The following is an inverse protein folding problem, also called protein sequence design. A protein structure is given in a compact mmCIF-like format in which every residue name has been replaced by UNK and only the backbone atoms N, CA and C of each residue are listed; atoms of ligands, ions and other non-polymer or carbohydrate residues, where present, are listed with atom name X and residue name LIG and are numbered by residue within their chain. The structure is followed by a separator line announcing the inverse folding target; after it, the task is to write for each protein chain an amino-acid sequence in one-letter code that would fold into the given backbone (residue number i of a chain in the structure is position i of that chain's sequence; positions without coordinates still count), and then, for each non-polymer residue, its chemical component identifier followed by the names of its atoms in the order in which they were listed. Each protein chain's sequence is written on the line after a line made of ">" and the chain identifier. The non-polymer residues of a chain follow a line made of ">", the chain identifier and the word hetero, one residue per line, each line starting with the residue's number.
data_IF_115739162557
#
_entry.id   IF_115739162557
#
_cell.length_a   1.000
_cell.length_b   1.000
_cell.length_c   1.000
_cell.angle_alpha   90.00
_cell.angle_beta   90.00
_cell.angle_gamma   90.00
#
_symmetry.space_group_name_H-M   'P 1'
#
loop_
_entity.id
_entity.type
_entity.pdbx_description
1 polymer ?
#
# COMPACT_ATOMS: atom_id res chain seq x y z
N UNK A 1 -66.32 15.30 18.92
CA UNK A 1 -65.36 14.69 18.06
C UNK A 1 -64.92 13.16 18.59
N UNK A 2 -64.29 12.65 17.45
CA UNK A 2 -63.70 11.64 17.88
C UNK A 2 -62.13 11.47 17.81
N UNK A 3 -61.61 11.12 19.28
CA UNK A 3 -60.07 11.82 19.20
C UNK A 3 -59.09 11.04 18.30
N UNK A 4 -59.24 9.94 17.72
CA UNK A 4 -58.61 9.38 16.56
C UNK A 4 -59.00 10.29 15.40
N UNK A 5 -60.00 11.00 14.87
CA UNK A 5 -59.70 11.67 13.96
C UNK A 5 -58.82 12.68 14.28
N UNK A 6 -59.31 13.81 15.59
CA UNK A 6 -58.44 14.57 15.82
C UNK A 6 -56.91 14.21 15.91
N UNK A 7 -56.33 13.39 16.48
CA UNK A 7 -55.06 12.58 16.27
C UNK A 7 -54.53 12.08 14.94
N UNK A 8 -55.40 12.09 14.19
CA UNK A 8 -55.18 11.67 12.52
C UNK A 8 -54.80 13.26 11.91
N UNK A 9 -56.02 14.09 11.71
CA UNK A 9 -55.63 15.61 11.54
C UNK A 9 -54.41 16.47 11.81
N UNK A 10 -54.14 15.95 13.31
CA UNK A 10 -53.15 16.51 14.01
C UNK A 10 -51.15 16.07 13.02
N UNK A 11 -51.44 14.56 13.13
CA UNK A 11 -50.15 14.26 12.24
C UNK A 11 -50.43 14.35 10.91
N UNK A 12 -51.66 14.42 9.96
CA UNK A 12 -51.32 15.59 8.62
C UNK A 12 -50.58 16.27 8.88
N UNK A 13 -51.68 17.50 9.41
CA UNK A 13 -50.87 18.90 9.38
C UNK A 13 -49.25 18.71 9.65
N UNK A 14 -48.60 17.93 11.08
CA UNK A 14 -47.30 17.61 11.03
C UNK A 14 -46.84 17.22 9.86
N UNK A 15 -47.17 16.30 9.31
CA UNK A 15 -46.49 15.44 7.81
C UNK A 15 -46.16 16.81 6.36
N UNK A 16 -47.13 17.20 6.84
CA UNK A 16 -47.22 18.40 5.18
C UNK A 16 -46.39 19.53 5.69
N UNK A 17 -46.37 20.00 6.83
CA UNK A 17 -45.20 20.99 7.52
C UNK A 17 -43.96 20.29 7.35
N UNK A 18 -43.53 19.07 7.12
CA UNK A 18 -42.09 18.99 6.92
C UNK A 18 -42.01 18.66 5.45
N UNK A 19 -43.02 18.46 5.14
CA UNK A 19 -42.67 18.21 3.35
C UNK A 19 -42.41 19.10 2.71
N UNK A 20 -43.30 20.21 3.43
CA UNK A 20 -42.71 21.94 2.92
C UNK A 20 -41.84 22.37 3.39
N UNK A 21 -41.32 21.81 4.44
CA UNK A 21 -39.93 22.13 5.01
C UNK A 21 -38.88 22.14 4.65
N UNK A 22 -38.52 20.02 3.91
CA UNK A 22 -38.40 19.80 3.50
C UNK A 22 -37.57 19.92 2.05
N UNK A 23 -38.83 20.32 1.36
CA UNK A 23 -38.94 20.95 0.20
C UNK A 23 -38.32 22.64 -0.18
N UNK A 24 -38.36 23.10 0.96
CA UNK A 24 -37.82 24.57 0.83
C UNK A 24 -36.16 24.78 0.85
N UNK A 25 -35.76 23.50 2.41
CA UNK A 25 -34.15 23.58 2.42
C UNK A 25 -33.40 22.42 1.30
N UNK A 26 -34.08 22.13 0.86
CA UNK A 26 -33.74 20.92 -0.68
C UNK A 26 -32.30 21.62 -1.66
N UNK A 27 -30.81 21.44 -1.55
CA UNK A 27 -30.16 22.11 -2.03
C UNK A 27 -30.08 22.04 -3.19
N UNK A 28 -30.72 22.87 -4.22
CA UNK A 28 -30.63 22.84 -5.75
C UNK A 28 -29.15 22.68 -5.96
N UNK A 29 -28.65 22.01 -6.80
CA UNK A 29 -27.39 21.65 -7.30
C UNK A 29 -27.40 22.61 -8.70
N UNK A 30 -26.44 23.41 -8.49
CA UNK A 30 -26.38 24.81 -9.62
C UNK A 30 -25.78 23.95 -10.94
N UNK A 31 -26.66 23.91 -12.21
CA UNK A 31 -26.53 23.38 -13.60
C UNK A 31 -25.14 24.40 -13.95
N UNK A 32 -24.43 24.30 -14.47
CA UNK A 32 -23.30 25.15 -14.99
C UNK A 32 -23.90 25.25 -16.48
N UNK A 33 -24.35 26.12 -16.79
CA UNK A 33 -25.20 25.98 -18.47
C UNK A 33 -23.77 25.62 -19.63
N UNK A 34 -23.00 26.93 -18.93
CA UNK A 34 -21.71 26.66 -20.23
C UNK A 34 -20.15 26.64 -19.31
N UNK A 35 -20.26 25.21 -19.80
CA UNK A 35 -18.54 25.44 -19.67
C UNK A 35 -17.51 26.02 -20.64
N UNK A 36 -17.36 27.05 -19.71
CA UNK A 36 -15.84 27.98 -20.84
C UNK A 36 -14.98 27.05 -20.90
N UNK A 37 -14.49 26.02 -20.60
CA UNK A 37 -13.12 25.16 -21.42
C UNK A 37 -13.90 23.91 -21.83
N UNK A 38 -13.98 24.13 -23.19
CA UNK A 38 -14.40 22.72 -23.79
C UNK A 38 -12.96 21.75 -23.78
N UNK A 39 -13.08 20.59 -22.97
CA UNK A 39 -12.07 19.89 -23.58
C UNK A 39 -11.38 19.43 -25.16
N UNK A 40 -10.57 20.15 -25.44
CA UNK A 40 -9.67 20.27 -26.38
C UNK A 40 -9.85 21.59 -27.44
N UNK A 41 -9.99 22.50 -26.31
CA UNK A 41 -9.75 24.04 -26.88
C UNK A 41 -8.17 24.15 -26.39
N UNK A 42 -7.48 24.84 -27.40
CA UNK A 42 -6.19 25.42 -27.57
C UNK A 42 -6.42 26.49 -27.11
N UNK A 43 -4.79 26.61 -25.77
CA UNK A 43 -5.71 27.78 -25.20
C UNK A 43 -4.54 28.76 -26.02
N UNK A 44 -4.55 29.88 -26.54
CA UNK A 44 -3.90 31.27 -27.28
C UNK A 44 -3.26 31.62 -26.37
N UNK A 45 -1.69 31.08 -26.03
CA UNK A 45 -0.74 31.87 -25.33
C UNK A 45 -0.64 33.41 -25.97
N UNK A 46 -1.14 34.54 -25.64
CA UNK A 46 -0.45 35.76 -25.86
C UNK A 46 0.62 35.92 -24.71
N UNK A 47 2.08 35.72 -24.96
CA UNK A 47 3.21 36.34 -24.42
C UNK A 47 3.19 37.52 -24.88
N UNK A 48 3.14 38.70 -23.96
CA UNK A 48 3.18 39.88 -24.18
C UNK A 48 4.48 40.23 -23.69
N UNK A 49 5.14 41.07 -23.86
CA UNK A 49 6.65 40.77 -23.39
C UNK A 49 6.78 41.85 -22.37
N UNK A 50 8.20 41.67 -21.59
CA UNK A 50 8.72 42.36 -20.47
C UNK A 50 8.34 44.28 -20.41
N UNK A 51 7.78 44.81 -19.03
CA UNK A 51 8.68 45.71 -18.14
C UNK A 51 7.95 45.32 -17.26
N UNK A 52 8.92 46.00 -16.33
CA UNK A 52 8.72 45.65 -14.72
C UNK A 52 7.61 46.40 -14.08
N UNK A 53 6.75 45.90 -13.13
CA UNK A 53 5.38 46.73 -11.77
C UNK A 53 6.33 46.77 -10.70
N UNK A 54 6.39 47.89 -9.78
CA UNK A 54 6.54 47.97 -8.63
C UNK A 54 5.60 46.94 -7.66
N UNK A 55 6.60 47.18 -6.48
CA UNK A 55 6.10 46.61 -5.33
C UNK A 55 4.61 47.12 -4.53
N UNK A 56 3.71 46.29 -4.85
CA UNK A 56 2.74 45.89 -4.17
C UNK A 56 1.73 44.53 -3.74
N UNK A 57 1.76 44.53 -2.31
CA UNK A 57 1.02 42.98 -1.79
C UNK A 57 -0.52 43.31 -2.27
N UNK A 58 -0.57 41.85 -2.74
CA UNK A 58 -2.28 42.07 -3.13
C UNK A 58 -2.16 39.96 -2.91
N UNK A 59 -1.98 39.19 -1.64
CA UNK A 59 -2.31 37.59 -1.73
C UNK A 59 -3.52 37.11 -2.37
N UNK A 60 -3.61 37.13 -3.25
CA UNK A 60 -4.86 36.90 -3.28
C UNK A 60 -4.74 35.25 -4.68
N UNK A 61 -4.38 33.85 -4.24
CA UNK A 61 -4.30 32.72 -4.85
C UNK A 61 -3.55 33.02 -6.33
N UNK A 62 -2.28 33.67 -6.46
CA UNK A 62 -1.99 33.74 -7.72
C UNK A 62 -0.69 32.79 -7.46
N UNK A 63 -0.12 32.03 -8.07
CA UNK A 63 1.23 31.33 -7.93
C UNK A 63 2.79 32.17 -8.47
N UNK A 64 2.96 31.59 -6.96
CA UNK A 64 4.81 32.08 -7.13
C UNK A 64 5.54 31.30 -7.79
N UNK A 65 5.32 31.90 -9.04
CA UNK A 65 6.08 31.81 -9.68
C UNK A 65 7.70 31.94 -9.67
N UNK A 66 8.42 32.80 -9.02
CA UNK A 66 8.92 33.35 -7.99
C UNK A 66 10.07 31.88 -7.52
N UNK A 67 9.27 30.87 -7.21
CA UNK A 67 9.59 29.38 -6.09
C UNK A 67 10.67 28.93 -7.02
N UNK A 68 10.12 29.36 -8.14
CA UNK A 68 10.36 27.68 -9.76
C UNK A 68 11.89 28.94 -10.18
N UNK A 69 12.26 30.14 -9.85
CA UNK A 69 13.79 30.69 -10.14
C UNK A 69 14.42 30.65 -9.08
N UNK A 70 14.28 30.10 -7.78
CA UNK A 70 15.07 29.58 -6.77
C UNK A 70 16.34 28.94 -7.28
N UNK A 71 17.66 29.59 -7.18
CA UNK A 71 18.84 28.63 -8.51
C UNK A 71 19.15 27.92 -6.51
N UNK A 72 18.52 26.67 -6.52
CA UNK A 72 19.02 25.89 -5.30
C UNK A 72 20.35 25.43 -5.22
N UNK A 73 21.16 25.80 -4.41
CA UNK A 73 22.59 25.91 -4.66
C UNK A 73 23.18 23.81 -4.73
N UNK A 74 23.25 23.79 -5.71
CA UNK A 74 23.74 22.23 -6.17
C UNK A 74 24.16 20.98 -5.16
N UNK A 75 23.52 20.18 -4.51
CA UNK A 75 23.80 19.23 -3.66
C UNK A 75 25.32 18.64 -3.60
N UNK A 76 26.10 19.27 -2.99
CA UNK A 76 27.66 18.80 -3.19
C UNK A 76 28.03 17.23 -2.79
N UNK A 77 26.84 16.42 -2.65
CA UNK A 77 27.36 15.23 -2.19
C UNK A 77 26.98 14.60 -1.14
N UNK A 78 27.71 13.71 -0.35
CA UNK A 78 27.97 13.29 0.87
C UNK A 78 28.93 12.46 0.65
N UNK A 79 30.30 12.96 0.92
CA UNK A 79 31.69 12.19 0.70
C UNK A 79 32.21 10.64 1.53
N UNK A 80 31.32 10.33 2.23
CA UNK A 80 31.25 9.19 3.21
C UNK A 80 30.75 8.15 2.64
N UNK A 81 31.04 7.32 2.79
CA UNK A 81 31.02 6.05 2.44
C UNK A 81 29.64 5.28 3.33
N UNK A 82 28.33 5.65 3.25
CA UNK A 82 27.35 5.40 4.36
C UNK A 82 27.16 3.57 4.63
N UNK A 83 27.80 3.17 3.17
CA UNK A 83 28.19 1.47 3.18
C UNK A 83 29.04 0.43 3.77
N UNK A 84 30.02 1.70 4.40
CA UNK A 84 30.86 0.66 4.95
C UNK A 84 30.74 0.05 6.05
N UNK A 85 30.90 -1.14 6.50
CA UNK A 85 30.90 -1.76 7.73
C UNK A 85 31.48 -1.05 8.42
N UNK A 86 30.65 -1.02 9.53
CA UNK A 86 31.09 -0.06 10.68
C UNK A 86 31.63 -0.94 11.59
N UNK A 87 31.90 -2.29 11.77
CA UNK A 87 32.98 -3.47 12.25
C UNK A 87 33.95 -3.82 11.62
N UNK A 88 34.91 -2.80 11.34
CA UNK A 88 36.30 -3.34 10.79
C UNK A 88 36.45 -3.98 12.50
N UNK A 89 36.18 -5.48 12.79
CA UNK A 89 36.94 -5.75 13.36
C UNK A 89 38.63 -6.27 12.64
N UNK A 90 39.39 -6.08 13.53
CA UNK A 90 40.88 -5.97 13.74
C UNK A 90 41.76 -7.36 13.56
N UNK A 91 41.20 -8.26 12.00
CA UNK A 91 41.62 -9.56 12.21
C UNK A 91 42.93 -9.40 12.19
N UNK A 92 43.88 -9.28 13.68
CA UNK A 92 45.11 -9.82 14.02
C UNK A 92 45.80 -10.89 12.96
N UNK A 93 46.41 -10.47 12.26
CA UNK A 93 47.41 -11.36 11.02
C UNK A 93 47.52 -12.94 12.02
N UNK A 94 47.20 -14.21 11.66
CA UNK A 94 47.31 -14.95 12.71
C UNK A 94 48.94 -15.67 12.88
N UNK A 95 49.49 -15.55 13.87
CA UNK A 95 50.83 -16.26 14.29
C UNK A 95 51.20 -17.79 13.66
N UNK A 96 51.69 -17.78 12.65
CA UNK A 96 51.90 -19.26 12.17
C UNK A 96 52.57 -19.85 12.99
N UNK A 97 51.86 -21.32 14.01
CA UNK A 97 52.08 -22.20 14.55
C UNK A 97 53.38 -23.05 13.21
N UNK A 98 54.05 -23.43 13.53
CA UNK A 98 55.42 -24.31 13.11
C UNK A 98 54.81 -25.72 13.22
N UNK A 99 54.13 -26.51 12.23
CA UNK A 99 53.90 -27.86 12.32
C UNK A 99 55.33 -28.71 12.09
N UNK A 100 54.90 -29.66 12.61
CA UNK A 100 56.11 -30.66 12.33
C UNK A 100 56.19 -31.11 10.92
N UNK A 101 57.49 -31.45 10.36
CA UNK A 101 57.31 -32.62 9.06
C UNK A 101 56.71 -33.92 8.59
N UNK A 102 55.53 -33.63 7.62
CA UNK A 102 54.68 -35.19 7.05
C UNK A 102 55.65 -36.40 7.26
N UNK A 103 54.97 -37.89 7.22
CA UNK A 103 55.80 -38.61 7.67
C UNK A 103 55.34 -39.19 5.69
N UNK A 104 56.22 -40.42 5.48
CA UNK A 104 56.45 -40.48 4.10
C UNK A 104 55.56 -41.07 3.79
N UNK A 105 55.14 -41.03 2.15
CA UNK A 105 53.80 -41.56 1.42
C UNK A 105 53.92 -42.66 1.63
N UNK A 106 53.09 -43.05 2.15
CA UNK A 106 52.50 -44.98 1.52
C UNK A 106 51.79 -45.00 0.25
N UNK A 107 52.45 -45.73 -0.37
CA UNK A 107 51.18 -45.84 -1.46
C UNK A 107 50.18 -46.59 -1.35
N UNK A 108 49.41 -45.47 -1.80
CA UNK A 108 47.72 -45.74 -2.36
C UNK A 108 47.74 -46.49 -3.05
N UNK A 109 46.61 -47.52 -2.75
CA UNK A 109 46.16 -48.40 -3.80
C UNK A 109 45.28 -47.78 -5.25
N UNK A 110 45.47 -47.69 -6.15
CA UNK A 110 44.98 -47.49 -7.60
C UNK A 110 43.27 -47.40 -7.04
N UNK A 111 43.42 -45.86 -7.49
CA UNK A 111 41.72 -45.10 -7.21
C UNK A 111 40.85 -46.25 -8.02
N UNK A 112 39.70 -46.53 -7.16
CA UNK A 112 38.39 -47.02 -7.65
C UNK A 112 38.17 -46.56 -9.21
N UNK A 113 37.35 -46.93 -9.99
CA UNK A 113 36.69 -46.51 -10.96
C UNK A 113 35.95 -45.42 -10.98
N UNK A 114 35.52 -44.40 -11.81
CA UNK A 114 34.92 -43.39 -11.48
C UNK A 114 33.63 -43.51 -10.96
N UNK A 115 32.48 -43.32 -9.99
CA UNK A 115 31.55 -43.77 -9.56
C UNK A 115 30.91 -43.05 -10.26
N UNK A 116 29.64 -43.51 -11.32
CA UNK A 116 28.70 -43.12 -12.43
C UNK A 116 28.38 -41.83 -11.64
N UNK A 117 28.10 -40.91 -12.39
CA UNK A 117 27.77 -39.48 -12.55
C UNK A 117 26.18 -39.50 -11.02
N UNK A 118 25.84 -39.21 -10.14
CA UNK A 118 24.53 -39.57 -9.10
C UNK A 118 23.98 -38.51 -10.46
N UNK A 119 22.43 -38.66 -10.96
CA UNK A 119 22.01 -37.72 -11.73
C UNK A 119 21.69 -36.62 -10.60
N UNK A 120 21.94 -35.46 -11.52
CA UNK A 120 21.69 -34.10 -10.75
C UNK A 120 20.00 -34.35 -10.71
N UNK A 121 19.81 -33.43 -9.19
CA UNK A 121 17.87 -33.29 -9.33
C UNK A 121 17.57 -32.89 -10.21
N UNK A 122 16.53 -32.74 -10.67
CA UNK A 122 15.59 -32.07 -11.58
C UNK A 122 15.09 -31.19 -11.29
N UNK A 123 15.32 -29.87 -12.16
CA UNK A 123 15.41 -28.26 -12.04
C UNK A 123 13.69 -28.16 -11.17
N UNK A 124 13.34 -27.47 -10.08
CA UNK A 124 11.96 -27.65 -9.79
C UNK A 124 11.30 -27.13 -10.65
N UNK A 125 10.17 -27.80 -10.16
CA UNK A 125 9.04 -27.78 -11.27
C UNK A 125 8.42 -26.09 -11.04
N UNK A 126 7.89 -25.85 -12.25
CA UNK A 126 7.34 -24.14 -12.09
C UNK A 126 6.26 -24.22 -11.13
N UNK A 127 6.26 -22.93 -10.72
CA UNK A 127 5.65 -22.88 -9.66
C UNK A 127 3.64 -23.20 -10.53
N UNK A 128 2.99 -23.98 -9.70
CA UNK A 128 1.75 -23.89 -9.85
C UNK A 128 1.00 -22.97 -9.85
N UNK A 129 -0.50 -22.45 -10.32
CA UNK A 129 -1.13 -21.36 -10.26
C UNK A 129 -1.57 -20.82 -8.96
N UNK A 130 -1.76 -22.21 -8.05
CA UNK A 130 -2.29 -22.07 -6.97
C UNK A 130 -1.09 -21.33 -5.65
N UNK A 131 0.38 -22.21 -6.24
CA UNK A 131 1.32 -21.53 -5.32
C UNK A 131 1.70 -19.82 -5.38
N UNK A 132 1.59 -19.66 -6.83
CA UNK A 132 1.41 -17.88 -6.77
C UNK A 132 0.56 -17.33 -6.49
N UNK A 133 -1.31 -17.49 -6.27
CA UNK A 133 -2.22 -16.83 -5.48
C UNK A 133 -1.69 -17.10 -4.43
N UNK A 134 -1.38 -18.19 -3.81
CA UNK A 134 -1.02 -17.98 -2.52
C UNK A 134 0.38 -17.21 -2.26
N UNK A 135 1.37 -17.25 -2.74
CA UNK A 135 2.54 -16.19 -2.60
C UNK A 135 1.77 -14.49 -2.81
N UNK A 136 0.61 -14.24 -3.46
CA UNK A 136 0.07 -13.04 -3.96
C UNK A 136 -0.73 -12.97 -2.83
N UNK A 137 -1.08 -13.71 -1.94
CA UNK A 137 -2.23 -13.79 -0.73
C UNK A 137 -1.47 -12.44 0.45
N UNK A 138 -0.02 -12.97 0.36
CA UNK A 138 0.49 -12.50 1.53
C UNK A 138 0.91 -11.33 1.73
N UNK A 139 0.91 -10.91 0.24
CA UNK A 139 1.34 -9.31 -0.26
C UNK A 139 0.25 -8.08 0.41
N UNK A 140 -0.83 -8.40 0.70
CA UNK A 140 -1.98 -7.19 1.38
C UNK A 140 -1.31 -6.54 2.53
N UNK A 141 -1.61 -5.19 2.43
CA UNK A 141 -1.30 -4.57 3.09
C UNK A 141 -1.87 -4.04 3.99
N UNK A 142 -2.84 -3.93 4.95
CA UNK A 142 -3.68 -3.17 5.75
C UNK A 142 -3.51 -1.60 6.13
N UNK A 143 -4.20 -0.44 5.38
CA UNK A 143 -3.98 0.76 5.37
C UNK A 143 -4.88 1.41 6.24
N UNK A 144 -6.14 0.79 6.21
CA UNK A 144 -7.17 1.88 7.47
C UNK A 144 -8.41 1.04 7.46
N UNK A 145 -9.55 1.64 7.47
CA UNK A 145 -10.85 1.54 7.78
C UNK A 145 -12.03 2.78 7.97
N UNK A 146 -12.93 2.63 6.90
CA UNK A 146 -13.73 3.33 7.54
C UNK A 146 -15.04 2.75 7.73
N UNK A 147 -15.91 3.59 8.82
CA UNK A 147 -17.04 3.32 9.65
C UNK A 147 -18.14 3.96 9.33
N UNK A 148 -19.18 3.89 8.68
CA UNK A 148 -19.96 4.78 8.35
C UNK A 148 -21.38 4.06 7.93
N UNK A 149 -22.47 4.96 8.97
CA UNK A 149 -23.66 3.73 8.98
C UNK A 149 -24.03 2.94 9.53
N UNK A 150 -22.60 2.08 10.23
CA UNK A 150 -23.04 0.61 10.67
C UNK A 150 -22.42 -0.48 9.69
N UNK A 151 -21.79 0.17 8.20
CA UNK A 151 -20.69 -0.62 7.55
C UNK A 151 -19.30 -0.24 7.92
N UNK A 152 -18.54 -1.26 8.01
CA UNK A 152 -16.97 -0.95 7.94
C UNK A 152 -16.53 -1.69 6.71
N UNK A 153 -15.58 -0.76 6.07
CA UNK A 153 -15.15 -0.92 4.54
C UNK A 153 -13.99 -0.45 5.17
N UNK A 154 -12.85 -1.51 4.53
CA UNK A 154 -11.40 -1.94 4.95
C UNK A 154 -10.54 -1.44 3.49
N UNK A 155 -9.63 -0.75 3.67
CA UNK A 155 -8.07 -0.43 2.68
C UNK A 155 -7.49 -0.89 2.73
N UNK A 156 -7.18 -2.14 1.53
CA UNK A 156 -6.23 -3.03 2.10
C UNK A 156 -5.33 -2.14 0.40
N UNK A 157 -3.69 -2.37 0.95
CA UNK A 157 -2.88 -2.24 -0.32
C UNK A 157 -2.17 -3.13 -0.99
N UNK A 158 -2.39 -3.27 -2.47
CA UNK A 158 -1.55 -4.58 -2.94
C UNK A 158 -0.86 -4.05 -3.80
N UNK A 159 0.92 -4.24 -4.04
CA UNK A 159 1.85 -3.55 -5.55
C UNK A 159 1.24 -2.22 -6.01
N UNK A 160 1.32 -1.29 -4.65
CA UNK A 160 0.50 0.13 -5.02
C UNK A 160 -0.39 0.26 -5.64
N UNK A 161 -1.34 -0.63 -5.52
CA UNK A 161 -2.71 -0.31 -5.73
C UNK A 161 -3.87 -0.45 -4.61
N UNK A 162 -4.42 0.27 -4.65
CA UNK A 162 -5.48 0.40 -3.17
C UNK A 162 -6.76 -0.43 -3.45
N UNK A 163 -7.31 -1.32 -2.66
CA UNK A 163 -8.76 -2.24 -2.30
C UNK A 163 -9.38 -1.72 -1.60
N UNK A 164 -10.45 -1.91 -1.77
CA UNK A 164 -11.83 -1.24 -1.08
C UNK A 164 -12.15 -2.76 -0.61
N UNK A 165 -12.63 -3.48 0.73
CA UNK A 165 -12.67 -4.66 1.55
C UNK A 165 -14.09 -4.34 2.05
N UNK A 166 -15.06 -5.11 1.71
CA UNK A 166 -16.34 -5.45 2.56
C UNK A 166 -16.67 -6.75 2.56
N UNK A 167 -17.40 -6.60 3.48
CA UNK A 167 -17.62 -8.48 3.64
C UNK A 167 -18.14 -8.92 2.08
N UNK A 168 -17.66 -10.13 1.74
CA UNK A 168 -18.49 -10.51 0.86
C UNK A 168 -17.96 -10.22 -0.53
N UNK A 169 -17.34 -8.94 -0.53
CA UNK A 169 -16.75 -7.98 -1.79
C UNK A 169 -15.62 -9.01 -2.45
N UNK A 170 -15.21 -8.93 -3.98
CA UNK A 170 -14.10 -9.49 -4.09
C UNK A 170 -12.85 -8.62 -4.46
N UNK A 171 -11.82 -9.09 -3.99
CA UNK A 171 -10.67 -8.27 -4.59
C UNK A 171 -9.94 -8.57 -5.21
N UNK A 172 -10.43 -7.79 -6.51
CA UNK A 172 -9.68 -8.04 -8.18
C UNK A 172 -10.26 -9.68 -8.47
N UNK A 173 -9.79 -10.30 -8.98
CA UNK A 173 -10.24 -11.21 -9.96
C UNK A 173 -9.72 -12.87 -9.09
N UNK A 174 -8.71 -13.05 -8.25
CA UNK A 174 -8.49 -14.02 -7.32
C UNK A 174 -8.90 -13.97 -6.16
N UNK A 175 -9.62 -13.43 -5.62
CA UNK A 175 -9.59 -13.24 -4.05
C UNK A 175 -10.62 -12.65 -3.81
N UNK A 176 -11.57 -13.17 -2.46
CA UNK A 176 -12.71 -12.81 -2.30
C UNK A 176 -12.57 -12.76 -0.64
N UNK A 177 -13.27 -11.53 0.31
CA UNK A 177 -13.41 -11.06 1.58
C UNK A 177 -14.78 -12.35 2.24
N UNK A 178 -14.39 -12.89 2.92
CA UNK A 178 -15.39 -14.50 3.40
C UNK A 178 -15.79 -13.73 4.53
N UNK A 179 -14.88 -13.20 5.32
CA UNK A 179 -15.66 -12.41 6.62
C UNK A 179 -15.07 -11.20 7.18
N UNK A 180 -15.42 -10.50 7.61
CA UNK A 180 -14.97 -8.92 8.15
C UNK A 180 -15.47 -8.46 9.57
N UNK A 181 -14.28 -8.66 10.79
CA UNK A 181 -14.42 -8.63 12.14
C UNK A 181 -14.38 -6.88 12.19
N UNK A 182 -14.56 -6.43 13.57
CA UNK A 182 -13.92 -5.56 14.27
C UNK A 182 -12.85 -5.72 14.44
N UNK A 183 -11.66 -6.81 14.43
CA UNK A 183 -10.86 -7.24 14.94
C UNK A 183 -9.65 -7.41 13.56
N UNK A 184 -9.96 -8.21 12.72
CA UNK A 184 -10.01 -8.63 11.21
C UNK A 184 -10.34 -8.80 10.37
N UNK A 185 -9.91 -8.73 9.10
CA UNK A 185 -10.16 -9.55 7.90
C UNK A 185 -10.16 -10.83 7.01
N UNK A 186 -11.03 -11.16 7.04
CA UNK A 186 -10.24 -12.49 6.23
C UNK A 186 -11.13 -12.82 4.93
N UNK A 187 -9.54 -13.18 4.12
CA UNK A 187 -9.64 -13.33 2.47
C UNK A 187 -9.01 -14.42 2.18
N UNK A 188 -9.74 -14.96 1.53
CA UNK A 188 -10.09 -16.21 0.67
C UNK A 188 -9.84 -15.90 -0.78
N UNK A 189 -8.52 -17.21 -1.25
CA UNK A 189 -8.09 -17.41 -2.77
C UNK A 189 -9.07 -18.10 -3.28
N UNK A 190 -9.57 -17.51 -4.35
CA UNK A 190 -10.48 -18.35 -5.18
C UNK A 190 -9.75 -19.43 -6.09
N UNK A 191 -8.40 -19.27 -6.65
CA UNK A 191 -8.11 -20.33 -6.84
C UNK A 191 -7.35 -21.63 -6.05
N UNK A 192 -6.41 -21.17 -4.85
CA UNK A 192 -5.83 -22.43 -3.68
C UNK A 192 -7.11 -22.44 -2.65
N UNK A 193 -7.91 -22.26 -2.11
CA UNK A 193 -8.56 -22.45 -0.77
C UNK A 193 -7.65 -21.38 0.32
N UNK A 194 -7.00 -21.43 -0.35
CA UNK A 194 -6.35 -20.78 1.28
C UNK A 194 -6.82 -19.25 1.57
N UNK A 195 -6.70 -19.53 3.12
CA UNK A 195 -7.16 -18.14 3.80
C UNK A 195 -6.02 -17.58 4.81
N UNK A 196 -5.90 -15.80 4.27
CA UNK A 196 -5.34 -15.24 4.72
C UNK A 196 -6.08 -14.38 6.41
N UNK A 197 -5.93 -13.90 7.19
CA UNK A 197 -6.24 -13.68 8.28
C UNK A 197 -5.48 -12.17 8.25
N UNK A 198 -5.89 -11.26 8.08
CA UNK A 198 -5.23 -9.80 8.26
C UNK A 198 -6.07 -8.91 9.40
N UNK A 199 -4.78 -8.56 10.53
CA UNK A 199 -5.40 -7.98 11.94
C UNK A 199 -5.85 -6.97 11.36
N UNK A 200 -6.59 -6.02 12.17
CA UNK A 200 -7.37 -4.72 11.49
C UNK A 200 -6.48 -3.81 12.52
N UNK A 201 -5.38 -4.10 12.62
CA UNK A 201 -4.28 -3.61 14.11
C UNK A 201 -4.09 -1.69 13.70
N UNK A 202 -5.15 -0.93 14.09
CA UNK A 202 -4.28 0.47 14.24
C UNK A 202 -2.82 0.48 15.00
N UNK A 203 -2.02 0.80 13.94
CA UNK A 203 -0.66 1.46 14.00
C UNK A 203 0.13 0.55 15.45
N UNK A 204 0.72 -0.75 14.49
CA UNK A 204 1.96 -1.47 14.99
C UNK A 204 2.71 -2.40 14.47
N UNK A 205 3.64 -1.97 14.36
CA UNK A 205 4.72 -2.61 12.84
C UNK A 205 4.62 -4.08 13.09
N UNK A 206 4.53 -5.05 12.55
CA UNK A 206 4.52 -6.47 12.42
C UNK A 206 5.66 -7.25 13.23
N UNK A 207 5.78 -7.42 14.36
CA UNK A 207 6.98 -7.91 15.45
C UNK A 207 7.11 -9.08 14.64
N UNK A 208 7.91 -9.88 13.96
CA UNK A 208 8.23 -10.69 13.76
C UNK A 208 8.67 -11.40 14.74
N UNK A 209 7.74 -12.54 15.12
CA UNK A 209 7.65 -13.82 16.59
C UNK A 209 8.95 -14.43 16.03
N UNK A 210 10.27 -14.17 16.37
CA UNK A 210 11.82 -14.66 16.46
C UNK A 210 11.62 -15.76 17.72
N UNK A 211 10.91 -16.87 17.30
CA UNK A 211 11.32 -18.36 18.51
C UNK A 211 13.00 -18.43 18.79
N UNK A 212 13.01 -17.82 20.32
CA UNK A 212 14.67 -18.30 20.17
C UNK A 212 14.19 -19.44 20.71
N UNK A 213 14.78 -20.66 20.50
CA UNK A 213 14.13 -21.97 20.67
C UNK A 213 16.11 -22.16 21.71
N UNK A 214 16.56 -22.55 22.79
CA UNK A 214 17.45 -22.72 23.90
C UNK A 214 16.70 -23.39 25.06
N UNK A 215 17.00 -23.86 25.76
CA UNK A 215 18.57 -24.97 26.10
C UNK A 215 18.52 -25.58 25.40
#
# INVERSE_FOLDING_TARGET
>A
MNRQKLVLTLLLVVLAGSLAYSFIRAPRQQKVATLKNRPGAAATVIRKGSAPAPEGVADNGDVHLALLDRNVPGFNGFRRNIFSPIFKDEKTPPVPLKLPPPPPPVKLPPPPPPAAATPQPPPPAPPTEEQLADAELGKFTFLGFLKKNGEKTVFLSKNNEVFLAKKGSKLGPKFQVTDLSDDAITIKSVAGGRELVIPLLENRALSTRTSKRTP
#
